data_IF_814823556287
#
_entry.id   IF_814823556287
#
_cell.length_a   1.000
_cell.length_b   1.000
_cell.length_c   1.000
_cell.angle_alpha   90.00
_cell.angle_beta   90.00
_cell.angle_gamma   90.00
#
_symmetry.space_group_name_H-M   'P 1'
#
loop_
_entity.id
_entity.type
_entity.pdbx_description
1 polymer ?
#
# COMPACT_ATOMS: atom_id res chain seq x y z
N UNK A 1 -26.90 47.01 -11.66
CA UNK A 1 -28.75 46.54 -11.76
C UNK A 1 -29.29 45.45 -11.03
N UNK A 2 -28.31 44.65 -10.60
CA UNK A 2 -28.94 43.17 -10.33
C UNK A 2 -28.97 43.83 -8.22
N UNK A 3 -28.74 44.53 -7.73
CA UNK A 3 -27.80 45.21 -6.15
C UNK A 3 -29.29 45.82 -6.48
N UNK A 4 -29.73 46.54 -6.80
CA UNK A 4 -30.84 47.14 -7.19
C UNK A 4 -32.07 46.62 -6.90
N UNK A 5 -32.55 45.61 -8.27
CA UNK A 5 -33.25 44.45 -7.86
C UNK A 5 -33.35 43.65 -6.71
N UNK A 6 -32.12 43.33 -5.94
CA UNK A 6 -32.08 42.87 -4.56
C UNK A 6 -32.98 43.57 -3.35
N UNK A 7 -32.24 44.67 -3.28
CA UNK A 7 -32.79 45.79 -2.50
C UNK A 7 -34.32 45.83 -2.62
N UNK A 8 -35.29 45.55 -3.67
CA UNK A 8 -36.24 45.74 -3.90
C UNK A 8 -36.84 44.83 -3.55
N UNK A 9 -36.67 43.60 -3.28
CA UNK A 9 -37.46 41.99 -3.25
C UNK A 9 -36.98 41.47 -1.86
N UNK A 10 -36.18 42.27 -1.14
CA UNK A 10 -35.69 41.84 0.00
C UNK A 10 -37.10 42.22 0.75
N UNK A 11 -37.96 43.18 0.71
CA UNK A 11 -38.80 43.08 1.51
C UNK A 11 -39.92 41.90 1.33
N UNK A 12 -40.38 41.34 0.33
CA UNK A 12 -41.16 40.79 -0.33
C UNK A 12 -40.89 39.60 0.32
N UNK A 13 -39.66 39.08 0.23
CA UNK A 13 -39.38 37.77 0.56
C UNK A 13 -39.04 37.59 1.87
N UNK A 14 -38.53 38.63 3.00
CA UNK A 14 -38.83 38.68 4.58
C UNK A 14 -40.38 39.04 4.86
N UNK A 15 -41.09 39.50 4.25
CA UNK A 15 -42.63 39.74 4.31
C UNK A 15 -43.39 38.21 4.42
N UNK A 16 -42.82 37.53 2.90
CA UNK A 16 -43.12 36.39 2.38
C UNK A 16 -43.69 35.26 3.80
N UNK A 17 -42.29 35.21 4.15
CA UNK A 17 -41.54 34.00 4.74
C UNK A 17 -42.36 34.10 6.11
N UNK A 18 -42.02 35.59 6.91
CA UNK A 18 -43.33 35.64 8.13
C UNK A 18 -44.48 34.88 7.74
N UNK A 19 -45.06 35.98 6.91
CA UNK A 19 -46.54 35.41 6.51
C UNK A 19 -46.45 33.43 6.74
N UNK A 20 -45.48 33.01 5.82
CA UNK A 20 -45.87 31.22 6.64
C UNK A 20 -44.92 30.38 7.47
N UNK A 21 -44.89 31.67 8.35
CA UNK A 21 -44.98 31.02 9.75
C UNK A 21 -43.08 31.31 9.73
N UNK A 22 -42.04 31.23 9.12
CA UNK A 22 -40.55 31.28 9.30
C UNK A 22 -40.14 32.45 10.05
N UNK A 23 -39.38 31.89 10.92
CA UNK A 23 -38.23 33.08 11.77
C UNK A 23 -37.98 34.06 10.57
N UNK A 24 -37.55 35.27 11.42
CA UNK A 24 -37.29 36.45 10.76
C UNK A 24 -35.21 36.33 10.93
N UNK A 25 -34.75 36.09 11.29
CA UNK A 25 -33.49 35.68 11.78
C UNK A 25 -33.17 35.14 11.02
N UNK A 26 -34.11 33.76 10.62
CA UNK A 26 -33.56 32.49 9.22
C UNK A 26 -33.78 33.26 8.12
N UNK A 27 -34.55 34.02 7.73
CA UNK A 27 -35.19 34.58 6.68
C UNK A 27 -33.51 35.92 6.35
N UNK A 28 -33.64 36.82 7.22
CA UNK A 28 -32.56 37.66 6.96
C UNK A 28 -31.10 36.59 7.13
N UNK A 29 -31.02 35.44 7.41
CA UNK A 29 -29.76 35.20 7.18
C UNK A 29 -29.86 34.84 5.83
N UNK A 30 -30.42 33.58 5.37
CA UNK A 30 -30.50 33.32 4.08
C UNK A 30 -30.45 34.52 3.00
N UNK A 31 -31.30 35.92 3.07
CA UNK A 31 -30.76 37.04 2.35
C UNK A 31 -29.58 37.55 2.01
N UNK A 32 -28.86 37.22 3.31
CA UNK A 32 -27.25 37.97 3.44
C UNK A 32 -26.67 37.12 2.97
N UNK A 33 -26.67 35.61 3.21
CA UNK A 33 -26.19 34.59 2.05
C UNK A 33 -26.04 34.54 0.69
N UNK A 34 -27.22 34.80 0.07
CA UNK A 34 -27.70 35.40 -1.30
C UNK A 34 -27.59 36.45 -1.66
N UNK A 35 -27.43 37.85 -1.01
CA UNK A 35 -26.56 38.86 -1.26
C UNK A 35 -25.71 38.70 -1.65
N UNK A 36 -24.84 37.87 -0.83
CA UNK A 36 -22.84 37.33 -0.87
C UNK A 36 -22.96 36.18 -2.23
N UNK A 37 -23.64 35.91 -2.34
CA UNK A 37 -24.06 34.48 -3.64
C UNK A 37 -24.35 35.71 -4.80
N UNK A 38 -24.44 36.60 -4.83
CA UNK A 38 -25.42 37.35 -6.32
C UNK A 38 -23.66 38.53 -6.54
N UNK A 39 -23.08 38.58 -5.20
CA UNK A 39 -21.80 39.74 -5.65
C UNK A 39 -21.02 38.13 -6.17
N UNK A 40 -20.75 37.46 -5.75
CA UNK A 40 -20.00 36.73 -6.47
C UNK A 40 -20.43 35.60 -7.54
N UNK A 41 -21.41 35.66 -8.25
CA UNK A 41 -22.25 35.05 -9.08
C UNK A 41 -21.47 33.87 -9.48
N UNK A 42 -21.96 32.41 -9.50
CA UNK A 42 -21.14 31.45 -10.20
C UNK A 42 -20.64 31.95 -11.75
N UNK A 43 -19.46 32.02 -11.83
CA UNK A 43 -19.03 32.63 -13.09
C UNK A 43 -19.27 31.13 -14.27
N UNK A 44 -20.11 31.17 -15.33
CA UNK A 44 -20.20 30.55 -16.28
C UNK A 44 -19.23 30.01 -17.20
N UNK A 45 -18.06 30.98 -16.97
CA UNK A 45 -17.12 30.63 -17.75
C UNK A 45 -15.97 29.68 -17.09
N UNK A 46 -15.61 29.99 -15.90
CA UNK A 46 -15.34 29.67 -15.09
C UNK A 46 -15.87 27.79 -14.82
N UNK A 47 -17.34 27.41 -14.91
CA UNK A 47 -17.80 26.40 -14.21
C UNK A 47 -17.65 25.65 -16.07
N UNK A 48 -17.71 26.03 -17.70
CA UNK A 48 -17.40 25.71 -18.58
C UNK A 48 -16.04 24.67 -18.77
N UNK A 49 -14.86 26.20 -18.04
CA UNK A 49 -13.34 25.26 -18.13
C UNK A 49 -13.18 24.21 -16.54
N UNK A 50 -14.01 24.55 -16.24
CA UNK A 50 -13.54 23.20 -15.37
C UNK A 50 -14.43 21.99 -15.57
N UNK A 51 -15.58 22.07 -16.09
CA UNK A 51 -16.63 20.82 -17.00
C UNK A 51 -15.60 20.27 -18.06
N UNK A 52 -14.94 20.93 -19.09
CA UNK A 52 -14.03 20.79 -20.00
C UNK A 52 -12.70 20.09 -19.54
N UNK A 53 -12.03 20.18 -18.48
CA UNK A 53 -10.94 20.42 -17.71
C UNK A 53 -11.51 18.53 -17.49
N UNK A 54 -12.45 18.33 -16.48
CA UNK A 54 -12.96 17.23 -16.11
C UNK A 54 -13.60 16.25 -16.75
N UNK A 55 -13.73 16.41 -18.35
CA UNK A 55 -14.14 15.96 -19.43
C UNK A 55 -12.79 15.17 -20.05
N UNK A 56 -11.97 15.94 -20.12
CA UNK A 56 -10.03 15.76 -20.96
C UNK A 56 -10.14 14.54 -19.91
N UNK A 57 -9.70 15.16 -18.27
CA UNK A 57 -9.14 14.16 -17.48
C UNK A 57 -10.28 12.45 -17.64
N UNK A 58 -11.07 12.88 -17.43
CA UNK A 58 -12.23 11.21 -17.61
C UNK A 58 -11.52 10.43 -19.32
N UNK A 59 -11.68 11.97 -20.00
CA UNK A 59 -11.28 10.67 -21.52
C UNK A 59 -9.49 10.33 -21.21
N UNK A 60 -8.77 10.90 -20.76
CA UNK A 60 -7.52 10.56 -20.81
C UNK A 60 -7.42 9.05 -19.98
N UNK A 61 -8.34 9.11 -18.55
CA UNK A 61 -8.27 8.30 -17.97
C UNK A 61 -8.70 7.14 -17.95
N UNK A 62 -9.67 7.11 -19.24
CA UNK A 62 -10.46 5.59 -19.91
C UNK A 62 -9.87 5.83 -21.12
N UNK A 63 -8.98 6.31 -22.00
CA UNK A 63 -8.02 5.46 -22.65
C UNK A 63 -6.73 5.32 -22.55
N UNK A 64 -6.44 5.77 -21.92
CA UNK A 64 -4.85 6.13 -21.31
C UNK A 64 -4.98 5.72 -19.92
N UNK A 65 -5.06 4.94 -19.07
CA UNK A 65 -4.96 4.98 -17.91
C UNK A 65 -3.63 5.08 -17.46
N UNK A 66 -2.79 4.29 -18.39
CA UNK A 66 -1.38 4.18 -17.31
C UNK A 66 -0.23 5.59 -17.63
N UNK A 67 -0.65 5.69 -18.63
CA UNK A 67 -0.02 7.29 -19.00
C UNK A 67 -0.69 8.11 -18.00
N UNK A 68 -1.98 8.63 -18.08
CA UNK A 68 -3.32 9.07 -17.18
C UNK A 68 -2.33 9.33 -15.41
N UNK A 69 -2.08 7.93 -14.77
CA UNK A 69 -1.46 7.46 -13.63
C UNK A 69 -0.81 7.56 -13.42
N UNK A 70 0.43 7.74 -14.53
CA UNK A 70 1.64 7.88 -14.48
C UNK A 70 2.15 9.54 -14.06
N UNK A 71 1.19 9.97 -14.73
CA UNK A 71 1.39 12.03 -14.81
C UNK A 71 0.79 11.97 -13.63
N UNK A 72 -0.39 11.75 -12.96
CA UNK A 72 -1.37 11.98 -11.94
C UNK A 72 0.14 11.39 -10.37
N UNK A 73 0.93 10.66 -10.62
CA UNK A 73 1.73 10.09 -9.98
C UNK A 73 2.88 10.96 -9.16
N UNK A 74 3.01 11.35 -10.62
CA UNK A 74 4.54 12.16 -11.15
C UNK A 74 4.17 13.24 -10.26
N UNK A 75 2.89 14.38 -10.55
CA UNK A 75 2.65 15.15 -9.49
C UNK A 75 2.58 15.60 -8.53
N UNK A 76 1.94 14.70 -7.88
CA UNK A 76 2.18 13.97 -6.91
C UNK A 76 3.41 13.36 -5.60
N UNK A 77 4.61 13.64 -6.08
CA UNK A 77 5.61 12.44 -5.61
C UNK A 77 6.21 13.25 -4.34
N UNK A 78 6.02 14.29 -4.38
CA UNK A 78 6.98 14.92 -3.18
C UNK A 78 5.48 14.61 -1.85
N UNK A 79 4.15 14.23 -2.05
CA UNK A 79 3.15 13.54 -1.18
C UNK A 79 3.22 12.38 -0.94
N UNK A 80 4.00 12.00 -0.13
CA UNK A 80 3.80 10.24 0.03
C UNK A 80 2.00 10.24 0.41
N UNK A 81 1.16 10.56 0.83
CA UNK A 81 -0.24 9.83 1.16
C UNK A 81 -1.16 9.67 -0.25
N UNK A 82 -0.49 10.79 -1.02
CA UNK A 82 -1.34 11.04 -2.41
C UNK A 82 -0.85 9.95 -3.55
N UNK A 83 0.61 9.42 -3.55
CA UNK A 83 1.64 9.00 -3.83
C UNK A 83 0.40 7.12 -3.56
N UNK A 84 0.37 7.08 -1.97
CA UNK A 84 -0.18 5.71 -1.73
C UNK A 84 -1.67 5.52 -2.07
N UNK A 85 -2.39 6.75 -2.08
CA UNK A 85 -3.70 6.61 -2.51
C UNK A 85 -4.24 6.45 -4.41
N UNK A 86 -3.08 7.14 -5.21
CA UNK A 86 -3.34 6.81 -6.79
C UNK A 86 -1.86 5.60 -7.17
N UNK A 87 -1.51 4.62 -5.82
CA UNK A 87 -0.90 3.50 -6.06
C UNK A 87 -2.10 2.34 -6.14
N UNK A 88 -2.95 2.50 -5.23
CA UNK A 88 -3.80 1.66 -4.45
C UNK A 88 -5.29 1.91 -5.58
N UNK A 89 -5.62 3.20 -6.53
CA UNK A 89 -5.96 3.48 -7.74
C UNK A 89 -5.69 2.81 -9.03
N UNK A 90 -4.48 2.54 -9.21
CA UNK A 90 -3.84 1.94 -10.05
C UNK A 90 -4.06 0.69 -10.11
N UNK A 91 -3.58 -0.67 -8.27
CA UNK A 91 -3.88 -1.51 -8.36
C UNK A 91 -5.71 -1.82 -8.73
N UNK A 92 -6.90 -1.17 -8.20
CA UNK A 92 -7.84 -1.01 -8.89
C UNK A 92 -8.25 -1.16 -9.96
N UNK A 93 -7.47 -0.07 -10.59
CA UNK A 93 -7.42 0.07 -12.43
C UNK A 93 -7.14 -1.18 -12.81
N UNK A 94 -6.03 -1.96 -12.29
CA UNK A 94 -5.40 -3.64 -13.18
C UNK A 94 -4.23 -2.71 -13.39
N UNK A 95 -3.81 -1.86 -13.60
CA UNK A 95 -2.71 -1.26 -13.79
C UNK A 95 -1.22 -1.60 -12.93
N UNK A 96 -0.42 -2.16 -13.87
CA UNK A 96 1.18 -2.60 -12.82
C UNK A 96 1.88 -1.41 -12.81
N UNK A 97 2.36 -1.65 -11.48
CA UNK A 97 3.41 -0.42 -11.05
C UNK A 97 4.48 -0.98 -10.27
N UNK A 98 5.65 -1.13 -11.75
CA UNK A 98 6.82 -1.16 -10.96
C UNK A 98 7.97 -0.97 -10.49
N UNK A 99 8.79 -1.44 -9.50
CA UNK A 99 10.16 -0.71 -8.70
C UNK A 99 10.69 0.20 -9.87
N UNK A 100 11.63 1.08 -8.91
CA UNK A 100 12.43 2.21 -9.55
C UNK A 100 13.71 0.96 -10.29
N UNK A 101 14.05 1.14 -11.38
CA UNK A 101 14.97 0.50 -12.32
C UNK A 101 15.90 1.33 -12.79
N UNK A 102 17.32 1.61 -12.73
CA UNK A 102 18.16 2.18 -13.12
C UNK A 102 18.23 2.38 -14.95
N UNK A 103 17.80 0.81 -15.44
CA UNK A 103 17.95 0.73 -16.93
C UNK A 103 16.46 0.85 -17.69
N UNK A 104 15.38 1.74 -16.57
CA UNK A 104 14.25 1.78 -17.57
C UNK A 104 13.19 3.02 -16.62
N UNK A 105 14.04 3.22 -15.13
CA UNK A 105 13.40 4.90 -14.82
C UNK A 105 13.94 6.37 -15.14
N UNK A 106 12.82 7.10 -14.99
CA UNK A 106 13.05 8.34 -15.65
C UNK A 106 13.21 9.46 -13.95
N UNK A 107 13.25 10.76 -13.99
CA UNK A 107 12.91 11.26 -12.56
C UNK A 107 11.34 11.17 -12.31
N UNK A 108 10.33 11.18 -13.48
CA UNK A 108 9.28 11.11 -13.11
C UNK A 108 9.24 9.55 -13.34
N UNK A 109 7.22 9.36 -13.01
CA UNK A 109 6.62 7.88 -13.27
C UNK A 109 6.45 8.15 -14.65
N UNK A 110 6.84 7.17 -15.10
CA UNK A 110 6.65 6.81 -16.91
C UNK A 110 6.44 5.66 -16.98
N UNK A 111 5.07 5.61 -18.30
CA UNK A 111 5.08 4.12 -18.46
C UNK A 111 6.05 3.73 -19.87
N UNK A 112 5.96 2.24 -19.37
CA UNK A 112 7.39 1.41 -19.96
C UNK A 112 6.69 0.69 -21.36
N UNK A 113 7.53 -0.53 -22.07
CA UNK A 113 7.32 -0.71 -23.49
C UNK A 113 5.98 -1.67 -23.32
N UNK A 114 5.78 -2.52 -21.74
CA UNK A 114 5.17 -3.39 -21.77
C UNK A 114 4.04 -2.84 -21.28
N UNK A 115 3.47 -1.30 -21.41
CA UNK A 115 2.43 -0.44 -20.65
C UNK A 115 2.28 -0.55 -19.14
N UNK A 116 2.92 -0.75 -18.32
CA UNK A 116 3.78 -0.88 -16.73
C UNK A 116 4.19 0.68 -16.77
N UNK A 117 3.30 0.92 -15.15
CA UNK A 117 4.43 2.58 -14.89
C UNK A 117 5.19 2.04 -13.95
N UNK A 118 6.66 2.95 -14.50
CA UNK A 118 7.98 2.51 -14.31
C UNK A 118 7.92 3.71 -13.22
N UNK A 119 8.31 3.35 -11.79
CA UNK A 119 8.41 4.21 -10.38
C UNK A 119 9.84 5.29 -10.80
N UNK A 120 9.12 6.55 -10.53
CA UNK A 120 10.51 7.39 -10.57
C UNK A 120 11.21 7.49 -9.57
N UNK A 121 12.36 7.51 -10.14
CA UNK A 121 13.51 7.55 -9.49
C UNK A 121 13.88 8.81 -8.56
N UNK A 122 13.00 9.94 -8.90
CA UNK A 122 13.30 11.50 -7.85
C UNK A 122 12.64 11.41 -7.02
N UNK A 123 11.22 9.90 -6.50
CA UNK A 123 10.53 10.22 -5.22
C UNK A 123 11.39 9.14 -4.77
N UNK A 124 12.57 8.69 -4.86
CA UNK A 124 13.40 8.21 -3.60
C UNK A 124 13.99 9.25 -2.68
N UNK A 125 14.11 9.07 -1.54
CA UNK A 125 14.50 9.92 -0.71
C UNK A 125 16.22 10.22 -0.74
N UNK A 126 16.71 11.39 -0.85
CA UNK A 126 18.01 11.51 -1.42
C UNK A 126 18.52 11.16 -2.64
N UNK A 127 17.83 10.94 -3.25
CA UNK A 127 18.05 10.83 -5.21
C UNK A 127 17.90 11.55 -5.53
N UNK A 128 18.68 12.59 -5.85
CA UNK A 128 18.45 13.99 -6.48
C UNK A 128 18.24 14.15 -7.97
N UNK A 129 17.90 15.05 -8.90
CA UNK A 129 17.94 15.38 -10.15
C UNK A 129 19.30 14.90 -10.77
N UNK A 130 19.91 15.27 -10.42
CA UNK A 130 21.78 15.39 -11.31
C UNK A 130 21.77 13.98 -10.74
N UNK A 131 21.74 13.25 -10.16
CA UNK A 131 22.11 11.66 -9.91
C UNK A 131 21.30 10.95 -10.65
N UNK A 132 19.95 11.17 -10.91
CA UNK A 132 18.87 11.01 -12.23
C UNK A 132 19.17 11.24 -13.41
N UNK A 133 19.63 12.46 -13.85
CA UNK A 133 20.41 12.93 -14.94
C UNK A 133 21.35 12.13 -15.30
N UNK A 134 22.28 12.00 -15.17
CA UNK A 134 23.70 11.38 -14.75
C UNK A 134 23.07 9.70 -15.65
N UNK A 135 22.49 9.22 -14.23
CA UNK A 135 21.59 7.74 -15.24
C UNK A 135 21.13 7.33 -16.42
N UNK A 136 20.29 8.78 -16.60
CA UNK A 136 19.48 8.74 -18.13
C UNK A 136 20.61 8.92 -19.29
N UNK A 137 21.49 9.94 -18.76
CA UNK A 137 22.34 10.01 -19.90
C UNK A 137 23.43 9.20 -20.41
N UNK A 138 24.01 8.33 -19.71
CA UNK A 138 24.98 7.62 -19.83
C UNK A 138 23.95 5.94 -20.23
N UNK A 139 23.29 5.75 -19.60
CA UNK A 139 22.56 4.55 -20.61
C UNK A 139 21.96 5.54 -21.78
N UNK A 140 22.37 6.21 -22.60
CA UNK A 140 21.59 6.36 -23.94
C UNK A 140 22.88 5.38 -24.59
N UNK A 141 24.02 5.20 -24.05
CA UNK A 141 24.86 4.30 -25.19
C UNK A 141 24.41 2.69 -24.88
N UNK A 142 23.45 2.55 -24.08
CA UNK A 142 23.67 1.10 -23.83
C UNK A 142 22.81 0.66 -22.19
N UNK A 143 22.01 -0.15 -22.27
CA UNK A 143 21.93 -0.53 -20.98
C UNK A 143 22.78 -0.81 -19.91
N UNK A 144 22.96 -0.76 -18.64
CA UNK A 144 23.91 -1.43 -17.47
C UNK A 144 23.59 -2.16 -17.24
N UNK A 145 24.92 -3.46 -17.39
CA UNK A 145 25.14 -4.72 -17.27
C UNK A 145 25.13 -5.47 -15.72
N UNK A 146 25.82 -4.18 -14.83
CA UNK A 146 26.40 -4.56 -14.07
C UNK A 146 26.35 -3.34 -13.29
N UNK A 147 26.41 -3.25 -11.77
CA UNK A 147 26.99 -1.62 -10.52
C UNK A 147 28.11 -1.74 -11.27
N UNK A 148 29.60 -2.28 -11.39
CA UNK A 148 30.29 -1.71 -12.22
C UNK A 148 30.16 -1.03 -13.25
N UNK A 149 30.17 -1.59 -14.26
CA UNK A 149 29.19 -0.88 -15.45
C UNK A 149 28.86 0.12 -15.36
N UNK A 150 28.11 0.47 -14.30
CA UNK A 150 26.63 1.96 -13.99
C UNK A 150 28.16 3.04 -13.67
N UNK A 151 29.40 2.30 -12.39
CA UNK A 151 30.01 3.63 -11.92
C UNK A 151 30.86 3.96 -12.78
N UNK A 152 31.14 3.16 -13.59
CA UNK A 152 32.41 3.65 -14.70
C UNK A 152 31.89 4.54 -15.95
N UNK A 153 30.54 4.86 -15.93
CA UNK A 153 30.01 5.33 -16.46
C UNK A 153 29.38 7.05 -16.38
N UNK A 154 28.75 7.08 -15.05
CA UNK A 154 28.21 7.95 -14.39
C UNK A 154 29.07 8.87 -13.55
N UNK A 155 28.28 10.18 -13.35
CA UNK A 155 29.46 11.27 -12.88
C UNK A 155 28.90 10.76 -10.91
N UNK A 156 29.67 10.05 -10.13
CA UNK A 156 29.64 9.53 -8.89
C UNK A 156 29.81 10.79 -8.06
N UNK A 157 29.88 12.29 -8.22
CA UNK A 157 29.82 13.32 -7.75
C UNK A 157 28.50 13.61 -7.64
N UNK A 158 27.23 13.87 -8.96
CA UNK A 158 27.07 14.10 -8.64
C UNK A 158 25.32 12.78 -8.42
N UNK A 159 25.69 11.24 -8.56
CA UNK A 159 25.15 10.32 -7.67
C UNK A 159 25.64 9.93 -6.79
N UNK A 160 25.60 10.62 -5.67
CA UNK A 160 27.01 10.49 -4.52
C UNK A 160 26.41 8.79 -3.30
N UNK A 161 27.18 8.86 -3.26
CA UNK A 161 27.13 7.32 -1.65
C UNK A 161 25.68 7.03 -1.42
N UNK A 162 25.16 8.43 -0.70
CA UNK A 162 23.40 8.31 -0.11
C UNK A 162 22.76 8.19 -1.67
N UNK A 163 23.05 8.63 -2.52
CA UNK A 163 21.90 8.30 -3.56
C UNK A 163 21.91 7.23 -4.31
N UNK A 164 23.07 6.23 -4.44
CA UNK A 164 23.44 5.18 -4.53
C UNK A 164 23.17 4.22 -3.12
N UNK A 165 23.29 4.55 -2.27
CA UNK A 165 22.58 3.37 -1.39
C UNK A 165 20.81 3.50 -1.36
N UNK A 166 20.55 4.54 -0.95
CA UNK A 166 18.89 4.57 -1.33
C UNK A 166 18.27 3.97 -2.93
N UNK A 167 19.00 3.91 -3.59
CA UNK A 167 18.65 3.25 -5.14
C UNK A 167 18.66 1.58 -4.94
N UNK A 168 19.78 1.29 -4.33
CA UNK A 168 19.68 -0.22 -3.95
C UNK A 168 18.28 -0.73 -2.90
N UNK A 169 18.47 0.22 -1.48
CA UNK A 169 17.27 0.07 -0.80
C UNK A 169 16.19 0.15 -1.46
N UNK A 170 15.62 1.13 -2.70
CA UNK A 170 14.58 1.20 -3.43
C UNK A 170 14.44 -0.13 -4.43
N UNK A 171 15.61 -0.95 -4.64
CA UNK A 171 15.28 -1.83 -5.59
C UNK A 171 15.84 -1.51 -7.24
N UNK A 172 16.49 -0.15 -7.37
CA UNK A 172 16.97 0.22 -8.28
C UNK A 172 17.84 -0.12 -9.00
N UNK A 173 18.61 -1.69 -8.51
CA UNK A 173 19.66 -2.35 -8.89
C UNK A 173 19.46 -4.19 -9.08
N UNK A 174 18.17 -4.11 -9.21
CA UNK A 174 17.81 -5.60 -8.70
C UNK A 174 17.78 -6.28 -10.25
N UNK A 175 17.59 -5.22 -10.88
CA UNK A 175 17.60 -6.03 -12.59
C UNK A 175 19.15 -6.09 -13.22
N UNK A 176 20.67 -6.06 -12.39
CA UNK A 176 21.55 -6.27 -12.79
C UNK A 176 21.53 -7.91 -12.32
N UNK A 177 20.61 -8.71 -11.50
CA UNK A 177 20.91 -10.25 -11.60
C UNK A 177 21.68 -11.03 -10.81
N UNK A 178 22.97 -10.24 -10.61
CA UNK A 178 24.06 -10.99 -10.40
C UNK A 178 24.71 -10.88 -8.60
N UNK A 179 23.77 -9.73 -8.13
CA UNK A 179 24.32 -9.30 -6.46
C UNK A 179 22.40 -9.01 -6.09
N UNK A 180 22.30 -9.20 -4.88
CA UNK A 180 21.16 -9.05 -3.99
C UNK A 180 21.41 -8.06 -3.02
N UNK A 181 20.07 -7.22 -3.07
CA UNK A 181 20.56 -6.29 -1.69
C UNK A 181 21.22 -5.85 -0.40
N UNK A 182 21.31 -7.02 -0.04
CA UNK A 182 22.24 -7.29 1.04
C UNK A 182 23.69 -7.04 1.02
N UNK A 183 23.98 -7.77 0.01
CA UNK A 183 25.26 -7.48 -0.50
C UNK A 183 26.15 -6.17 -0.64
N UNK A 184 25.79 -5.53 -1.55
CA UNK A 184 25.65 -4.05 -1.09
C UNK A 184 26.31 -3.18 0.07
N UNK A 185 25.39 -3.89 1.36
CA UNK A 185 25.48 -3.18 2.42
C UNK A 185 26.72 -4.34 3.55
N UNK A 186 26.63 -5.31 2.83
CA UNK A 186 28.19 -6.15 3.37
C UNK A 186 28.97 -5.73 4.04
N UNK A 187 29.71 -5.58 5.12
CA UNK A 187 30.98 -4.95 5.65
C UNK A 187 31.78 -5.96 5.21
N UNK A 188 33.26 -5.42 5.18
CA UNK A 188 33.93 -5.91 4.87
C UNK A 188 35.13 -6.09 6.63
N UNK A 189 36.61 -6.37 6.68
CA UNK A 189 37.43 -6.53 7.79
C UNK A 189 37.25 -5.38 8.58
N UNK A 190 37.57 -3.96 7.55
CA UNK A 190 37.57 -2.82 7.87
C UNK A 190 36.38 -2.51 8.19
N UNK A 191 35.37 -2.82 7.82
CA UNK A 191 33.53 -2.22 8.04
C UNK A 191 33.55 -1.22 6.56
N UNK A 192 34.11 -1.74 5.72
CA UNK A 192 34.12 -0.58 4.30
C UNK A 192 32.76 -1.47 3.84
N UNK A 193 31.69 -1.11 3.20
CA UNK A 193 30.74 -1.30 2.67
C UNK A 193 31.32 -2.14 1.05
N UNK A 194 30.53 -3.48 0.47
CA UNK A 194 30.74 -3.48 -1.02
C UNK A 194 30.37 -2.68 -1.51
N UNK A 195 29.37 -1.47 -1.58
CA UNK A 195 28.90 -0.47 -2.50
C UNK A 195 29.86 0.21 -2.39
N UNK A 196 30.54 0.71 -0.98
CA UNK A 196 31.52 1.81 -1.28
C UNK A 196 32.62 1.44 -1.54
N UNK A 197 33.09 0.47 -1.75
CA UNK A 197 34.49 -0.34 -2.44
C UNK A 197 33.60 -0.11 -4.19
N UNK A 198 32.65 -0.39 -4.56
CA UNK A 198 32.51 -0.14 -6.07
C UNK A 198 32.51 1.64 -6.45
N UNK A 199 31.68 1.99 -5.55
CA UNK A 199 32.01 3.57 -5.83
C UNK A 199 33.33 4.05 -5.76
N UNK A 200 34.40 3.37 -5.12
CA UNK A 200 36.04 3.66 -4.96
C UNK A 200 36.59 3.38 -6.08
N UNK A 201 36.18 2.27 -6.57
CA UNK A 201 36.57 1.71 -7.48
C UNK A 201 36.21 2.54 -8.66
N UNK A 202 34.71 2.76 -9.29
CA UNK A 202 34.13 3.35 -10.45
C UNK A 202 35.01 5.42 -10.48
N UNK A 203 35.38 5.74 -8.94
CA UNK A 203 36.55 6.98 -9.07
C UNK A 203 37.22 6.72 -9.77
N UNK A 204 38.33 6.28 -9.46
CA UNK A 204 39.39 5.57 -9.45
C UNK A 204 39.47 5.03 -11.10
N UNK A 205 38.26 4.41 -11.58
CA UNK A 205 38.95 3.98 -13.05
C UNK A 205 38.34 5.74 -13.65
N UNK A 206 37.50 6.64 -12.83
CA UNK A 206 37.37 7.74 -14.27
C UNK A 206 38.36 8.16 -14.14
N UNK A 207 39.07 8.63 -12.97
CA UNK A 207 40.30 9.13 -12.90
C UNK A 207 41.67 9.01 -13.72
N UNK A 208 41.57 7.83 -13.96
CA UNK A 208 42.59 7.39 -14.61
C UNK A 208 42.52 7.46 -15.90
N UNK A 209 41.07 7.16 -16.56
CA UNK A 209 40.79 7.57 -18.06
C UNK A 209 40.85 9.22 -18.58
N UNK A 210 41.15 10.04 -17.20
CA UNK A 210 41.00 11.35 -17.30
C UNK A 210 42.44 11.81 -17.33
N UNK A 211 43.46 10.94 -16.55
CA UNK A 211 44.60 11.71 -16.41
C UNK A 211 45.42 11.56 -18.03
N UNK A 212 45.78 12.39 -18.35
CA UNK A 212 47.01 12.14 -19.36
C UNK A 212 47.77 11.53 -19.63
N UNK A 213 47.97 10.77 -18.38
CA UNK A 213 49.58 10.27 -18.49
C UNK A 213 48.88 8.48 -19.13
N UNK A 214 49.08 8.79 -19.84
CA UNK A 214 49.62 7.25 -20.79
C UNK A 214 51.22 6.76 -19.99
N UNK A 215 50.54 5.65 -19.19
CA UNK A 215 51.52 4.87 -18.40
C UNK A 215 52.31 4.58 -19.61
N UNK A 216 54.13 4.77 -19.21
CA UNK A 216 55.17 4.20 -20.28
C UNK A 216 55.27 2.79 -20.54
N UNK A 217 54.63 2.30 -19.40
CA UNK A 217 54.40 0.58 -18.76
C UNK A 217 53.25 0.32 -19.42
N UNK A 218 53.00 -0.12 -20.61
CA UNK A 218 51.26 -0.45 -21.01
C UNK A 218 50.72 -1.79 -20.76
N UNK A 219 50.75 -2.50 -19.54
CA UNK A 219 50.07 -3.61 -19.47
C UNK A 219 49.41 -3.55 -17.95
N UNK A 220 49.77 -2.50 -16.58
CA UNK A 220 49.35 -2.55 -15.62
C UNK A 220 47.89 -2.23 -15.72
N UNK A 221 46.68 -1.95 -16.15
CA UNK A 221 45.37 -1.59 -16.26
C UNK A 221 44.34 -2.19 -16.09
N UNK A 222 44.35 -3.81 -16.74
CA UNK A 222 43.59 -4.56 -16.49
C UNK A 222 43.29 -5.82 -14.97
N UNK A 223 44.48 -5.44 -14.45
CA UNK A 223 45.06 -6.08 -12.94
C UNK A 223 44.57 -5.95 -12.10
N UNK A 224 44.31 -4.78 -11.77
CA UNK A 224 44.22 -3.89 -10.46
C UNK A 224 42.42 -3.69 -10.97
N UNK A 225 42.12 -4.05 -11.10
CA UNK A 225 40.45 -3.68 -11.40
C UNK A 225 40.09 -5.15 -11.64
N UNK A 226 40.55 -6.61 -10.93
CA UNK A 226 39.94 -7.11 -11.78
C UNK A 226 39.74 -8.21 -9.96
N UNK A 227 39.57 -7.50 -8.87
CA UNK A 227 39.62 -8.28 -7.60
C UNK A 227 38.52 -7.79 -6.76
N UNK A 228 37.35 -6.93 -7.64
CA UNK A 228 36.76 -6.68 -6.31
C UNK A 228 35.36 -8.14 -6.39
N UNK A 229 35.62 -8.40 -5.54
CA UNK A 229 34.92 -10.01 -5.66
C UNK A 229 33.48 -9.41 -4.85
N UNK A 230 32.22 -9.87 -5.63
CA UNK A 230 31.11 -9.90 -4.50
C UNK A 230 30.80 -10.60 -3.62
N UNK A 231 30.49 -9.90 -1.82
CA UNK A 231 30.59 -10.94 -0.68
C UNK A 231 29.46 -11.83 -0.82
N UNK A 232 30.02 -13.29 -0.69
CA UNK A 232 28.89 -14.04 0.16
C UNK A 232 28.40 -13.67 1.25
N UNK A 233 26.95 -13.34 1.14
CA UNK A 233 25.91 -13.33 2.51
C UNK A 233 25.18 -14.03 2.22
N UNK A 234 23.90 -13.93 3.56
CA UNK A 234 22.24 -14.38 3.16
C UNK A 234 21.79 -13.36 2.65
N UNK A 235 20.74 -13.37 1.86
CA UNK A 235 19.57 -12.35 1.28
C UNK A 235 18.98 -11.81 2.38
N UNK A 236 18.29 -10.75 2.18
CA UNK A 236 17.32 -10.27 2.75
C UNK A 236 16.14 -11.21 2.65
N UNK A 237 15.40 -11.24 3.86
CA UNK A 237 14.19 -11.54 3.94
C UNK A 237 13.12 -10.66 2.97
N UNK A 238 12.12 -11.47 2.43
CA UNK A 238 11.25 -10.50 1.66
C UNK A 238 10.56 -8.78 2.58
N UNK A 239 10.24 -9.49 4.00
CA UNK A 239 9.77 -8.42 4.70
C UNK A 239 11.43 -7.62 4.81
N UNK A 240 12.28 -7.69 5.36
CA UNK A 240 13.51 -7.01 5.37
C UNK A 240 13.45 -5.91 3.84
N UNK A 241 13.36 -6.72 3.03
CA UNK A 241 13.25 -5.38 1.66
C UNK A 241 12.38 -4.83 1.23
N UNK A 242 10.78 -5.43 1.66
CA UNK A 242 10.02 -4.22 1.98
C UNK A 242 9.83 -2.90 2.98
N UNK A 243 10.74 -2.92 3.94
CA UNK A 243 10.49 -2.29 4.96
C UNK A 243 11.79 -1.24 4.55
N UNK A 244 12.97 -1.55 4.08
CA UNK A 244 14.12 -0.87 3.50
C UNK A 244 13.47 -0.19 2.09
N UNK A 245 12.89 -0.47 1.29
CA UNK A 245 11.74 0.11 0.35
C UNK A 245 11.12 1.10 1.12
N UNK A 246 10.34 0.98 1.96
CA UNK A 246 9.57 1.76 2.72
C UNK A 246 9.82 3.29 3.07
N UNK A 247 11.64 2.79 3.64
CA UNK A 247 12.59 3.49 4.63
C UNK A 247 12.84 5.09 3.53
N UNK A 248 13.63 4.54 2.38
CA UNK A 248 13.29 5.50 1.47
C UNK A 248 12.60 5.74 0.74
N UNK A 249 11.36 5.39 0.32
CA UNK A 249 10.20 6.01 -0.70
C UNK A 249 9.15 6.18 0.27
N UNK A 250 9.05 6.06 1.41
CA UNK A 250 8.11 5.86 2.42
C UNK A 250 6.41 4.89 2.19
N UNK A 251 6.74 4.18 1.15
CA UNK A 251 5.48 2.90 0.71
C UNK A 251 6.30 1.91 0.24
N UNK A 252 5.51 0.89 0.35
CA UNK A 252 5.90 -0.72 -0.09
C UNK A 252 5.63 -0.71 -1.31
N UNK A 253 6.61 -0.79 -2.67
CA UNK A 253 6.36 -0.92 -3.95
C UNK A 253 6.32 -2.03 -4.57
N UNK A 254 7.21 -3.12 -3.87
CA UNK A 254 7.80 -4.67 -4.93
C UNK A 254 6.28 -5.23 -4.23
N UNK A 255 5.46 -5.27 -2.96
CA UNK A 255 4.35 -6.41 -2.84
C UNK A 255 4.13 -5.69 -1.25
N UNK A 256 3.11 -5.89 -0.72
CA UNK A 256 2.54 -5.29 0.65
C UNK A 256 3.24 -6.70 1.64
N UNK A 257 3.69 -6.27 2.72
CA UNK A 257 3.79 -7.23 3.93
C UNK A 257 2.68 -8.28 4.02
N UNK A 258 1.53 -7.94 4.18
CA UNK A 258 0.19 -8.46 4.10
C UNK A 258 -0.39 -9.06 3.18
N UNK A 259 0.30 -9.19 1.73
CA UNK A 259 0.26 -10.15 0.59
C UNK A 259 0.58 -11.54 0.87
N UNK A 260 1.16 -12.29 1.63
CA UNK A 260 1.24 -13.46 1.80
C UNK A 260 -0.60 -13.76 2.94
N UNK A 261 -1.13 -12.75 3.67
CA UNK A 261 -2.24 -12.65 4.29
C UNK A 261 -3.47 -12.38 3.59
N UNK A 262 -3.23 -12.34 2.72
CA UNK A 262 -4.65 -11.50 1.54
C UNK A 262 -6.12 -12.40 2.46
N UNK A 263 -6.19 -13.58 2.48
CA UNK A 263 -7.10 -14.59 3.00
C UNK A 263 -7.11 -14.47 3.66
N UNK A 264 -6.82 -14.03 4.54
CA UNK A 264 -6.83 -14.08 6.24
C UNK A 264 -7.56 -12.84 6.51
N UNK A 265 -7.19 -11.36 5.72
CA UNK A 265 -7.46 -10.46 5.73
C UNK A 265 -9.26 -10.23 5.25
N UNK A 266 -9.43 -10.95 3.93
CA UNK A 266 -10.54 -10.91 3.33
C UNK A 266 -11.62 -11.67 4.51
N UNK A 267 -11.16 -12.56 4.55
CA UNK A 267 -12.46 -13.70 5.59
C UNK A 267 -12.77 -13.32 6.83
N UNK A 268 -11.63 -12.94 7.58
CA UNK A 268 -11.91 -12.83 9.21
C UNK A 268 -11.64 -11.46 9.48
N UNK A 269 -11.36 -10.67 8.50
CA UNK A 269 -10.98 -9.25 9.20
C UNK A 269 -12.59 -8.18 8.46
N UNK A 270 -13.24 -7.67 9.61
CA UNK A 270 -14.54 -7.27 8.95
C UNK A 270 -14.34 -5.55 8.39
N UNK A 271 -13.25 -5.00 8.99
CA UNK A 271 -13.19 -3.51 8.46
C UNK A 271 -11.77 -2.79 8.78
N UNK A 272 -11.21 -2.14 7.37
CA UNK A 272 -9.68 -1.59 7.00
C UNK A 272 -9.65 -0.55 8.15
N UNK A 273 -8.29 -0.26 8.53
CA UNK A 273 -8.18 1.01 9.79
C UNK A 273 -8.68 2.11 9.31
N UNK A 274 -8.35 2.98 8.02
CA UNK A 274 -8.67 3.58 7.88
C UNK A 274 -10.10 3.89 8.62
N UNK A 275 -10.79 2.73 8.52
CA UNK A 275 -12.54 3.71 8.88
C UNK A 275 -12.32 3.63 10.69
N UNK A 276 -11.22 3.47 11.02
CA UNK A 276 -11.52 3.62 13.04
C UNK A 276 -11.38 5.05 12.96
N UNK A 277 -11.04 5.99 12.44
CA UNK A 277 -11.07 7.50 13.01
C UNK A 277 -12.31 8.12 13.30
N UNK A 278 -13.73 7.19 12.65
CA UNK A 278 -14.72 7.57 13.22
C UNK A 278 -15.53 6.50 14.01
N UNK A 279 -15.65 6.30 15.50
CA UNK A 279 -16.32 5.15 15.97
C UNK A 279 -17.77 4.91 16.47
N UNK A 280 -18.38 6.00 15.78
CA UNK A 280 -20.20 6.24 16.55
C UNK A 280 -20.45 5.34 15.52
N UNK A 281 -20.44 5.35 13.87
CA UNK A 281 -20.85 4.36 12.94
C UNK A 281 -21.05 2.79 13.58
N UNK A 282 -20.05 2.60 14.97
CA UNK A 282 -20.07 0.62 14.74
C UNK A 282 -20.14 0.92 16.77
N UNK A 283 -21.49 1.74 17.15
CA UNK A 283 -21.37 1.57 18.47
C UNK A 283 -22.01 0.06 18.64
N UNK A 284 -21.31 -0.40 20.09
CA UNK A 284 -22.32 -1.40 20.17
C UNK A 284 -21.74 -2.84 19.40
N UNK A 285 -21.14 -2.81 18.32
CA UNK A 285 -20.65 -3.59 17.22
C UNK A 285 -19.28 -4.29 17.72
N UNK A 286 -19.63 -5.81 17.02
CA UNK A 286 -18.03 -6.34 17.33
C UNK A 286 -17.16 -6.32 15.97
N UNK A 287 -15.97 -5.69 16.13
CA UNK A 287 -14.93 -5.45 15.10
C UNK A 287 -13.88 -6.29 14.89
N UNK A 288 -13.04 -6.70 13.98
CA UNK A 288 -12.17 -7.49 13.77
C UNK A 288 -11.30 -6.65 12.61
N UNK A 289 -10.04 -6.06 12.65
CA UNK A 289 -8.83 -5.95 12.29
C UNK A 289 -7.72 -6.70 12.54
N UNK A 290 -7.42 -5.88 11.03
CA UNK A 290 -5.79 -7.00 10.84
C UNK A 290 -4.77 -6.49 10.52
N UNK A 291 -3.75 -6.39 10.69
CA UNK A 291 -2.46 -6.00 9.86
C UNK A 291 -1.07 -6.53 10.50
N UNK A 292 0.14 -5.48 10.39
CA UNK A 292 1.66 -5.64 10.69
C UNK A 292 1.40 -4.60 11.31
N UNK A 293 2.28 -5.31 13.07
CA UNK A 293 2.80 -3.64 13.94
C UNK A 293 4.33 -3.68 13.90
N UNK A 294 3.70 -2.55 13.38
CA UNK A 294 5.00 -1.47 12.84
C UNK A 294 5.87 -0.96 14.25
N UNK A 295 5.11 -0.15 14.93
CA UNK A 295 6.00 0.24 16.30
C UNK A 295 5.08 0.18 17.44
N UNK A 296 5.92 0.11 18.58
CA UNK A 296 5.24 -0.03 19.85
C UNK A 296 6.50 0.16 21.16
N UNK A 297 5.36 0.57 21.49
CA UNK A 297 6.51 1.88 22.81
C UNK A 297 5.81 1.07 24.40
N UNK A 298 6.63 0.19 25.16
CA UNK A 298 6.34 -0.10 26.28
C UNK A 298 6.13 0.81 27.25
N UNK A 299 5.20 1.42 28.30
CA UNK A 299 5.45 1.99 29.03
C UNK A 299 4.56 2.08 30.38
N UNK A 300 4.87 2.97 31.25
CA UNK A 300 4.55 2.88 32.59
C UNK A 300 3.52 3.96 33.17
N UNK A 301 2.56 4.29 33.61
CA UNK A 301 1.89 5.24 34.34
C UNK A 301 2.59 5.52 35.57
N UNK A 302 1.83 6.72 35.92
CA UNK A 302 3.14 7.60 37.39
C UNK A 302 2.45 6.40 38.34
N UNK A 303 1.33 5.47 38.54
CA UNK A 303 1.14 4.84 39.65
C UNK A 303 1.81 3.04 39.38
N UNK A 304 2.88 3.13 38.25
CA UNK A 304 3.77 1.67 38.05
C UNK A 304 2.73 0.62 37.42
N UNK A 305 1.84 1.13 36.71
CA UNK A 305 1.12 0.24 35.71
C UNK A 305 1.27 0.17 34.63
N UNK A 306 1.75 -0.82 33.91
CA UNK A 306 2.11 -1.09 32.35
C UNK A 306 1.52 -0.55 31.16
N UNK A 307 1.61 0.07 30.35
CA UNK A 307 0.52 0.33 29.51
C UNK A 307 1.43 -0.03 28.11
N UNK A 308 0.76 -0.11 26.59
CA UNK A 308 1.31 0.28 25.82
C UNK A 308 0.78 0.70 24.77
N UNK A 309 1.43 1.61 23.98
CA UNK A 309 1.13 2.22 22.46
C UNK A 309 1.81 1.54 21.10
N UNK A 310 0.98 1.42 20.48
CA UNK A 310 0.93 0.47 19.31
C UNK A 310 0.63 0.49 18.09
N UNK A 311 1.05 0.72 16.73
CA UNK A 311 0.85 1.41 15.41
C UNK A 311 0.69 0.16 14.61
N UNK A 312 -0.45 -0.40 14.21
CA UNK A 312 -0.88 -1.02 13.23
C UNK A 312 -1.15 -0.84 12.04
N UNK A 313 -0.62 -1.86 11.01
CA UNK A 313 -0.67 -1.22 9.56
C UNK A 313 -1.28 -2.26 8.61
N UNK A 314 -2.67 -2.45 8.12
CA UNK A 314 -3.23 -2.46 6.70
C UNK A 314 -2.56 -2.27 5.61
N UNK A 315 -3.75 -2.75 4.35
CA UNK A 315 -3.92 -2.27 2.98
C UNK A 315 -3.93 -0.88 3.00
N UNK A 316 -4.97 -0.21 3.92
CA UNK A 316 -5.45 1.02 3.63
C UNK A 316 -4.99 2.47 4.13
N UNK A 317 -4.75 1.72 5.86
CA UNK A 317 -3.78 3.19 6.55
C UNK A 317 -3.51 2.50 7.46
N UNK A 318 -2.89 3.27 8.91
CA UNK A 318 -2.26 2.92 10.16
C UNK A 318 -2.85 3.07 10.83
N UNK A 319 -3.25 2.77 12.42
CA UNK A 319 -3.49 2.70 13.56
C UNK A 319 -2.94 3.01 14.64
N UNK A 320 -3.06 3.49 15.45
CA UNK A 320 -2.63 3.87 16.94
C UNK A 320 -3.15 3.39 17.80
N UNK A 321 -3.04 2.17 18.28
CA UNK A 321 -3.63 1.72 19.75
C UNK A 321 -3.27 1.91 20.80
N UNK A 322 -3.54 1.87 21.85
CA UNK A 322 -3.24 2.39 23.41
C UNK A 322 -3.92 1.12 23.92
N UNK A 323 -3.07 0.09 25.09
CA UNK A 323 -3.68 -1.07 25.64
C UNK A 323 -3.37 -0.42 27.15
N UNK A 324 -3.88 -1.18 27.88
CA UNK A 324 -3.91 -0.28 29.53
C UNK A 324 -4.02 -1.39 30.46
N UNK A 325 -3.53 -1.29 31.63
CA UNK A 325 -3.72 -2.70 32.75
C UNK A 325 -3.99 -3.71 32.47
N UNK A 326 -5.18 -4.56 32.42
CA UNK A 326 -4.90 -6.32 32.49
C UNK A 326 -4.82 -6.83 30.96
N UNK A 327 -5.58 -5.58 30.39
CA UNK A 327 -5.76 -6.13 28.72
C UNK A 327 -3.82 -5.79 28.27
N UNK A 328 -3.00 -5.02 28.51
CA UNK A 328 -2.04 -4.50 28.40
C UNK A 328 -1.02 -6.47 28.74
N UNK A 329 -1.14 -6.74 30.20
CA UNK A 329 -0.55 -7.60 30.52
C UNK A 329 -0.87 -9.09 29.84
N UNK A 330 -2.02 -9.37 29.62
CA UNK A 330 -2.93 -10.11 28.64
C UNK A 330 -1.63 -10.20 27.57
N UNK A 331 -2.19 -9.37 26.50
CA UNK A 331 -1.93 -9.08 25.18
C UNK A 331 -0.55 -8.40 24.55
N UNK A 332 0.32 -8.38 25.96
CA UNK A 332 1.48 -7.37 25.91
C UNK A 332 2.28 -8.80 24.72
N UNK A 333 2.65 -10.15 24.82
CA UNK A 333 3.40 -10.44 23.90
C UNK A 333 3.00 -10.89 22.63
N UNK A 334 1.53 -10.26 21.98
CA UNK A 334 1.21 -10.28 20.41
C UNK A 334 2.06 -8.55 20.03
N UNK A 335 2.50 -7.64 20.84
CA UNK A 335 3.02 -6.11 20.61
C UNK A 335 4.16 -6.30 20.21
N UNK A 336 4.60 -7.16 19.24
CA UNK A 336 6.23 -6.74 19.10
C UNK A 336 6.46 -6.94 17.41
N UNK A 337 7.42 -5.94 17.09
CA UNK A 337 7.28 -5.21 15.85
C UNK A 337 7.34 -6.03 14.65
N UNK A 338 6.90 -5.91 13.35
CA UNK A 338 7.15 -7.19 12.86
C UNK A 338 6.08 -7.84 12.77
N UNK A 339 4.98 -8.53 14.01
CA UNK A 339 4.33 -9.44 14.04
C UNK A 339 3.14 -8.77 13.43
N UNK A 340 2.47 -9.91 12.15
CA UNK A 340 0.87 -10.14 11.87
C UNK A 340 -0.39 -10.64 12.75
N UNK A 341 -0.90 -9.65 13.23
CA UNK A 341 -2.09 -9.48 14.31
C UNK A 341 -3.29 -9.72 13.44
N UNK A 342 -4.55 -10.06 14.53
CA UNK A 342 -5.79 -10.31 14.07
C UNK A 342 -6.52 -9.49 15.51
N UNK A 343 -7.00 -8.41 15.79
CA UNK A 343 -7.30 -8.01 16.62
C UNK A 343 -8.91 -7.56 16.61
N UNK A 344 -9.59 -8.28 17.73
CA UNK A 344 -10.98 -8.19 17.75
C UNK A 344 -11.39 -7.49 19.15
N UNK A 345 -12.22 -6.53 18.85
CA UNK A 345 -12.64 -5.11 19.63
C UNK A 345 -14.26 -5.03 19.46
N UNK A 346 -14.47 -4.45 20.58
CA UNK A 346 -16.07 -4.21 20.71
C UNK A 346 -15.83 -2.64 21.32
N UNK A 347 -17.07 -2.03 19.93
CA UNK A 347 -17.16 -0.69 20.16
C UNK A 347 -18.15 -0.27 21.58
N UNK A 348 -17.66 0.38 22.52
CA UNK A 348 -18.57 0.78 23.56
C UNK A 348 -18.66 2.51 23.90
N UNK A 349 -19.91 2.63 24.39
CA UNK A 349 -20.19 4.19 25.01
C UNK A 349 -19.34 4.78 25.73
N UNK A 350 -18.75 5.89 25.31
CA UNK A 350 -18.19 6.57 26.28
C UNK A 350 -18.68 6.81 27.81
N UNK A 351 -17.02 7.00 28.95
CA UNK A 351 -17.72 7.10 30.24
C UNK A 351 -18.44 8.53 30.15
N UNK A 352 -20.22 8.06 30.73
CA UNK A 352 -20.68 9.60 31.22
C UNK A 352 -19.61 9.70 32.23
N UNK A 353 -20.39 11.38 32.17
CA UNK A 353 -19.42 12.17 33.21
C UNK A 353 -20.48 12.33 34.17
N UNK A 354 -20.31 11.77 35.25
CA UNK A 354 -21.24 11.95 36.66
C UNK A 354 -22.11 13.23 37.16
N UNK A 355 -20.97 14.92 36.58
CA UNK A 355 -21.89 15.80 36.98
C UNK A 355 -22.89 16.54 35.80
N UNK A 356 -22.06 15.94 34.40
CA UNK A 356 -22.83 16.95 33.32
C UNK A 356 -24.13 15.71 32.65
N UNK A 357 -23.67 14.62 32.70
CA UNK A 357 -24.59 13.57 31.99
C UNK A 357 -24.15 13.61 30.66
N UNK A 358 -23.14 14.39 30.76
CA UNK A 358 -22.25 14.03 28.85
C UNK A 358 -21.69 12.58 28.89
N UNK A 359 -21.90 11.81 27.45
CA UNK A 359 -21.34 10.26 26.95
C UNK A 359 -19.97 11.33 26.45
N UNK A 360 -18.79 10.64 27.00
CA UNK A 360 -17.26 10.96 26.20
C UNK A 360 -17.26 9.90 24.82
N UNK A 361 -16.38 10.46 24.20
CA UNK A 361 -16.41 9.39 22.66
C UNK A 361 -16.21 8.18 22.98
N UNK A 362 -16.63 7.40 21.72
CA UNK A 362 -16.39 5.98 22.17
C UNK A 362 -15.37 5.26 22.13
N UNK A 363 -15.60 4.18 22.81
CA UNK A 363 -14.18 3.49 23.19
C UNK A 363 -14.19 2.39 22.84
N UNK A 364 -12.99 1.18 22.50
CA UNK A 364 -12.14 0.66 22.21
C UNK A 364 -12.41 -0.70 23.57
N UNK A 365 -12.69 -2.07 23.59
CA UNK A 365 -12.82 -2.65 24.36
C UNK A 365 -12.33 -4.18 24.06
N UNK A 366 -10.62 -4.46 23.91
CA UNK A 366 -10.60 -5.44 23.62
C UNK A 366 -11.07 -6.81 23.77
N UNK A 367 -11.02 -7.74 22.56
CA UNK A 367 -11.71 -9.07 23.08
C UNK A 367 -10.91 -9.89 23.16
N UNK A 368 -9.91 -9.95 21.98
CA UNK A 368 -8.73 -10.91 21.60
C UNK A 368 -7.96 -10.68 20.99
N UNK A 369 -6.61 -11.14 21.08
CA UNK A 369 -5.41 -11.28 20.10
C UNK A 369 -5.27 -12.42 19.49
N UNK A 370 -4.68 -12.31 18.59
CA UNK A 370 -4.41 -13.77 17.63
C UNK A 370 -3.39 -13.25 16.45
N UNK A 371 -2.28 -14.43 16.17
CA UNK A 371 -1.35 -14.29 14.83
C UNK A 371 -2.33 -14.03 13.54
N UNK A 372 -2.20 -14.02 12.59
CA UNK A 372 -2.93 -13.77 11.31
C UNK A 372 -2.32 -15.62 10.95
N UNK A 373 -1.27 -15.95 10.68
CA UNK A 373 -0.91 -17.59 10.27
C UNK A 373 -1.95 -18.43 11.52
N UNK A 374 -2.44 -17.91 12.52
CA UNK A 374 -3.36 -19.00 13.13
C UNK A 374 -4.48 -19.02 13.11
N UNK A 375 -5.03 -17.44 12.29
CA UNK A 375 -7.05 -17.39 11.65
C UNK A 375 -7.29 -18.44 11.04
N UNK A 376 -7.01 -19.15 10.11
CA UNK A 376 -7.68 -20.56 9.31
C UNK A 376 -7.98 -21.30 10.56
N UNK A 377 -6.53 -21.97 10.98
CA UNK A 377 -6.62 -23.00 11.98
C UNK A 377 -8.15 -22.91 12.91
N UNK A 378 -8.08 -21.64 13.95
CA UNK A 378 -8.89 -21.63 14.93
C UNK A 378 -10.22 -21.00 14.19
N UNK A 379 -10.55 -20.56 13.00
CA UNK A 379 -11.89 -19.89 13.09
C UNK A 379 -12.51 -20.10 11.41
N UNK A 380 -11.69 -21.14 10.86
CA UNK A 380 -11.95 -21.83 9.18
C UNK A 380 -12.64 -23.16 9.92
N UNK A 381 -14.07 -22.98 10.19
CA UNK A 381 -14.68 -24.75 10.56
C UNK A 381 -15.52 -25.47 9.36
N UNK A 382 -15.84 -24.86 7.89
CA UNK A 382 -16.79 -24.98 6.83
C UNK A 382 -16.20 -24.39 5.82
N UNK A 383 -16.37 -25.08 4.59
CA UNK A 383 -16.05 -24.71 2.99
C UNK A 383 -17.49 -25.13 2.51
N UNK A 384 -17.86 -23.81 1.76
CA UNK A 384 -18.68 -24.22 1.11
C UNK A 384 -18.33 -23.78 -0.29
N UNK A 385 -18.43 -25.20 -1.30
CA UNK A 385 -18.53 -25.28 -2.47
C UNK A 385 -19.61 -24.60 -3.47
N UNK A 386 -19.84 -23.35 -4.20
CA UNK A 386 -20.63 -23.05 -5.11
C UNK A 386 -20.70 -23.53 -6.22
N UNK A 387 -21.06 -24.85 -6.93
CA UNK A 387 -21.21 -25.47 -7.94
C UNK A 387 -22.77 -25.02 -8.71
N UNK A 388 -22.95 -24.43 -10.19
CA UNK A 388 -23.95 -24.82 -11.00
C UNK A 388 -23.75 -25.66 -11.96
N UNK A 389 -24.90 -26.81 -11.58
CA UNK A 389 -25.42 -27.99 -12.34
C UNK A 389 -25.01 -27.67 -14.17
N UNK A 390 -24.97 -26.87 -14.81
CA UNK A 390 -24.92 -26.76 -16.38
C UNK A 390 -23.30 -26.07 -16.68
N UNK A 391 -22.17 -26.09 -15.80
CA UNK A 391 -21.15 -25.46 -15.76
C UNK A 391 -20.16 -27.17 -14.78
N UNK A 392 -20.66 -27.90 -14.59
CA UNK A 392 -19.79 -28.81 -14.45
C UNK A 392 -20.15 -30.01 -15.89
N UNK A 393 -19.17 -30.09 -15.75
CA UNK A 393 -18.45 -31.53 -16.75
C UNK A 393 -17.18 -32.73 -15.78
N UNK A 394 -16.87 -33.53 -16.38
CA UNK A 394 -16.18 -34.96 -15.68
C UNK A 394 -14.69 -34.42 -15.31
N UNK A 395 -14.04 -33.58 -16.58
CA UNK A 395 -12.81 -32.85 -16.38
C UNK A 395 -12.97 -31.65 -14.80
N UNK A 396 -13.81 -31.09 -14.79
CA UNK A 396 -13.71 -30.08 -13.77
C UNK A 396 -14.00 -30.81 -11.91
N UNK A 397 -15.03 -32.23 -12.43
CA UNK A 397 -15.51 -32.89 -10.92
C UNK A 397 -14.03 -33.66 -10.99
N UNK A 398 -13.39 -34.18 -12.04
CA UNK A 398 -11.86 -34.76 -11.03
C UNK A 398 -10.81 -33.65 -10.98
N UNK A 399 -10.37 -32.84 -11.30
CA UNK A 399 -9.71 -31.62 -10.97
C UNK A 399 -10.38 -31.52 -9.21
N UNK A 400 -11.48 -31.49 -9.08
CA UNK A 400 -11.98 -30.74 -8.03
C UNK A 400 -11.63 -31.76 -6.74
N UNK A 401 -12.10 -33.05 -7.56
CA UNK A 401 -11.39 -34.24 -6.45
C UNK A 401 -9.97 -34.50 -6.31
N UNK A 402 -9.44 -34.00 -7.34
CA UNK A 402 -7.61 -34.05 -6.84
C UNK A 402 -7.70 -33.00 -6.12
N UNK A 403 -7.57 -31.83 -6.03
CA UNK A 403 -7.72 -30.70 -4.91
C UNK A 403 -8.34 -31.06 -3.64
N UNK A 404 -9.08 -31.56 -3.67
CA UNK A 404 -10.38 -32.09 -2.14
C UNK A 404 -9.05 -33.56 -1.46
N UNK A 405 -8.68 -34.10 -2.35
CA UNK A 405 -7.86 -35.50 -1.99
C UNK A 405 -6.14 -34.67 -1.49
N UNK A 406 -5.71 -33.79 -2.03
CA UNK A 406 -4.94 -33.10 -1.46
C UNK A 406 -4.65 -33.12 -0.19
N UNK A 407 -5.62 -31.84 -0.09
CA UNK A 407 -6.19 -30.92 0.76
C UNK A 407 -6.71 -31.61 2.22
N UNK A 408 -6.64 -32.88 2.24
CA UNK A 408 -7.33 -33.65 3.03
C UNK A 408 -7.43 -33.13 4.57
N UNK A 409 -7.98 -33.00 5.18
CA UNK A 409 -8.23 -32.23 6.53
C UNK A 409 -9.04 -33.00 7.46
N UNK A 410 -9.78 -31.96 8.57
CA UNK A 410 -10.83 -31.65 9.72
C UNK A 410 -11.93 -30.96 9.58
N UNK A 411 -12.10 -30.27 8.65
CA UNK A 411 -12.79 -29.28 8.23
C UNK A 411 -14.11 -29.77 7.49
N UNK A 412 -15.07 -29.08 7.85
CA UNK A 412 -16.57 -29.67 6.96
C UNK A 412 -16.23 -29.30 5.78
N UNK A 413 -16.58 -29.91 4.84
CA UNK A 413 -17.27 -29.63 3.32
C UNK A 413 -18.15 -29.46 2.82
N UNK A 414 -18.79 -28.43 2.43
CA UNK A 414 -20.11 -28.76 1.66
C UNK A 414 -20.54 -28.31 0.12
N UNK A 415 -21.36 -28.52 -0.74
CA UNK A 415 -21.15 -28.64 -1.86
C UNK A 415 -22.68 -27.36 -1.83
N UNK A 416 -22.90 -26.70 -2.72
CA UNK A 416 -24.28 -25.59 -2.33
C UNK A 416 -24.44 -25.90 -4.47
N UNK A 417 -25.13 -26.85 -4.78
CA UNK A 417 -25.35 -27.05 -5.87
C UNK A 417 -26.48 -26.46 -6.55
N UNK A 418 -26.53 -25.23 -7.59
CA UNK A 418 -27.53 -25.08 -8.12
C UNK A 418 -28.00 -24.81 -9.61
N UNK A 419 -29.21 -24.73 -9.72
CA UNK A 419 -29.62 -24.84 -11.19
C UNK A 419 -30.36 -23.04 -11.37
N UNK A 420 -29.16 -22.61 -12.34
CA UNK A 420 -29.34 -21.02 -12.84
C UNK A 420 -30.74 -20.72 -13.48
N UNK A 421 -31.23 -21.77 -14.51
CA UNK A 421 -32.17 -21.67 -14.99
C UNK A 421 -33.92 -22.43 -13.92
N UNK A 422 -33.74 -23.04 -13.63
CA UNK A 422 -34.90 -23.79 -12.80
C UNK A 422 -34.87 -22.53 -11.11
N UNK A 423 -34.07 -21.87 -11.17
CA UNK A 423 -33.69 -21.06 -9.98
C UNK A 423 -34.31 -22.11 -8.60
N UNK A 424 -33.36 -23.36 -8.92
CA UNK A 424 -33.33 -24.13 -7.50
C UNK A 424 -31.82 -24.07 -6.79
N UNK A 425 -31.99 -24.33 -5.43
CA UNK A 425 -30.78 -24.33 -4.82
C UNK A 425 -30.50 -25.74 -3.96
N UNK A 426 -29.34 -26.26 -3.72
CA UNK A 426 -29.34 -27.50 -3.19
C UNK A 426 -27.76 -27.48 -2.33
N UNK A 427 -28.10 -27.55 -0.90
CA UNK A 427 -26.73 -27.66 -0.18
C UNK A 427 -26.98 -28.97 0.39
N UNK A 428 -25.36 -29.80 -0.01
CA UNK A 428 -25.33 -31.15 0.92
C UNK A 428 -23.96 -30.70 1.64
N UNK A 429 -24.07 -31.78 2.63
CA UNK A 429 -22.40 -32.03 3.45
C UNK A 429 -21.76 -33.27 2.74
N UNK A 430 -20.78 -33.15 2.55
CA UNK A 430 -20.11 -34.26 2.08
C UNK A 430 -19.94 -35.28 3.32
N UNK A 431 -20.38 -36.18 3.55
CA UNK A 431 -20.12 -36.93 4.79
C UNK A 431 -18.61 -38.21 4.64
N UNK A 432 -18.16 -38.06 3.42
CA UNK A 432 -16.96 -39.06 3.60
C UNK A 432 -15.62 -38.51 3.52
N UNK A 433 -15.43 -37.02 2.81
CA UNK A 433 -14.53 -36.02 2.65
C UNK A 433 -14.09 -34.76 3.48
N UNK A 434 -13.15 -34.43 4.63
CA UNK A 434 -13.33 -33.20 5.04
C UNK A 434 -12.07 -32.94 4.29
N UNK A 435 -12.25 -31.34 4.94
CA UNK A 435 -10.71 -30.72 3.87
C UNK A 435 -9.87 -30.05 5.49
N UNK A 436 -8.67 -29.80 4.84
CA UNK A 436 -8.23 -28.57 5.52
C UNK A 436 -7.53 -27.42 4.91
N UNK A 437 -8.81 -26.66 5.53
CA UNK A 437 -8.87 -25.16 5.07
C UNK A 437 -7.84 -24.85 5.07
N UNK A 438 -7.05 -23.84 3.84
CA UNK A 438 -5.67 -23.07 4.06
C UNK A 438 -5.73 -22.18 2.77
N UNK A 439 -4.79 -21.07 2.87
CA UNK A 439 -4.36 -20.12 1.56
C UNK A 439 -4.33 -20.88 0.40
N UNK A 440 -3.35 -22.09 0.48
CA UNK A 440 -3.34 -23.03 -1.03
C UNK A 440 -4.17 -23.04 -1.25
N UNK A 441 -5.49 -24.24 0.01
CA UNK A 441 -6.31 -24.73 -0.89
C UNK A 441 -7.33 -23.64 -1.97
N UNK A 442 -7.64 -22.73 -1.31
CA UNK A 442 -8.54 -21.62 -1.65
C UNK A 442 -7.60 -20.76 -3.08
N UNK A 443 -6.63 -20.75 -3.11
CA UNK A 443 -5.61 -20.29 -3.97
C UNK A 443 -5.77 -20.89 -5.44
N UNK A 444 -5.90 -22.57 -5.18
CA UNK A 444 -5.89 -23.58 -6.31
C UNK A 444 -7.38 -23.54 -6.44
N UNK A 445 -8.48 -23.53 -5.38
CA UNK A 445 -9.78 -22.96 -5.81
C UNK A 445 -9.93 -22.14 -7.06
N UNK A 446 -9.14 -21.03 -6.69
CA UNK A 446 -9.69 -19.70 -7.38
C UNK A 446 -9.14 -19.55 -8.95
N UNK A 447 -8.13 -20.45 -8.86
CA UNK A 447 -7.44 -20.73 -10.23
C UNK A 447 -8.19 -21.26 -11.34
N UNK A 448 -9.47 -22.32 -10.25
CA UNK A 448 -10.24 -22.94 -11.28
C UNK A 448 -11.65 -22.27 -11.46
N UNK A 449 -11.35 -21.23 -10.85
CA UNK A 449 -12.91 -20.38 -10.55
C UNK A 449 -13.53 -20.91 -10.11
N UNK A 450 -13.15 -21.81 -8.92
CA UNK A 450 -14.33 -22.33 -8.43
C UNK A 450 -15.07 -21.25 -7.28
N UNK A 451 -16.20 -20.81 -6.90
CA UNK A 451 -16.76 -20.29 -6.31
C UNK A 451 -16.83 -20.53 -4.43
N UNK A 452 -16.49 -19.95 -3.91
CA UNK A 452 -16.51 -20.81 -2.18
C UNK A 452 -17.11 -19.78 -1.24
N UNK A 453 -16.99 -20.18 -0.29
CA UNK A 453 -18.08 -19.61 1.03
C UNK A 453 -17.02 -20.50 2.24
N UNK A 454 -16.16 -19.46 3.52
CA UNK A 454 -16.18 -20.12 4.27
C UNK A 454 -17.06 -20.04 5.50
N UNK A 455 -17.12 -20.87 6.41
CA UNK A 455 -18.45 -20.75 7.32
C UNK A 455 -19.86 -20.68 7.36
#
# INVERSE_FOLDING_TARGET
KIFALLQKLKPQFINGGKANGHPEEVLEKIWKDWEAFAAYAFNKSHSTCYAWIGYQTAYLKAHYPAEYMAAVLSNNMNDIKQVTFFMEECRRMGLNVLGPDVNESFYKFAVNDEHAIRFGMGAIKGVGRGAVETIIEHRKEGKYTSIFDLVKRIDLRAANKKAMENLVLAGGFDSFGETHRAQYFNPDGDGITFLEKVIRFGAKYQEHLNSAQVSLFGEETDQTYQDLTIPSCESWSNLICLQKEKEVVGIYISSHPLDDFTHEMEHFVSISLNRLGDLEPFLNRELSVGGIVNDVEHLESRNGKGWARFTVEDFTDQYEFRIFGEDYLKYRHFLVVNQFIRIRIMIRPGWANKETGKVGAPRMQYLSFEMLQNTFENHAKKLTLQLDIHQLDDTKVETLQSHLKQFKGDKSLFFCIYDSEKKIKLTLNSKKQRVQISPALLEALALEDWYYKLN
#
